data_IF_639071450062
#
_entry.id   IF_639071450062
#
_cell.length_a   1.000
_cell.length_b   1.000
_cell.length_c   1.000
_cell.angle_alpha   90.00
_cell.angle_beta   90.00
_cell.angle_gamma   90.00
#
_symmetry.space_group_name_H-M   'P 1'
#
loop_
_entity.id
_entity.type
_entity.pdbx_description
1 polymer ?
#
# COMPACT_ATOMS: atom_id res chain seq x y z
N UNK A 1 -10.64 -24.92 -6.87
CA UNK A 1 -9.14 -24.38 -6.21
C UNK A 1 -8.56 -25.18 -5.45
N UNK A 2 -7.26 -26.34 -5.69
CA UNK A 2 -6.85 -26.77 -4.78
C UNK A 2 -6.15 -26.09 -3.59
N UNK A 3 -5.89 -25.92 -2.09
CA UNK A 3 -5.56 -25.44 -1.19
C UNK A 3 -4.19 -25.82 -1.30
N UNK A 4 -3.34 -24.87 -1.20
CA UNK A 4 -1.72 -24.93 -1.30
C UNK A 4 -1.27 -25.82 0.01
N UNK A 5 -1.24 -27.03 0.21
CA UNK A 5 -0.73 -28.02 1.44
C UNK A 5 0.74 -27.39 2.04
N UNK A 6 1.37 -27.38 1.64
CA UNK A 6 3.27 -26.99 1.37
C UNK A 6 3.51 -26.40 0.16
N UNK A 7 4.58 -25.53 0.53
CA UNK A 7 5.31 -24.94 -0.38
C UNK A 7 6.73 -25.16 -0.52
N UNK A 8 6.46 -25.91 -1.82
CA UNK A 8 8.26 -26.51 -2.23
C UNK A 8 9.33 -25.97 -1.41
N UNK A 9 10.31 -26.76 -1.64
CA UNK A 9 11.48 -26.48 -0.70
C UNK A 9 12.65 -25.22 -1.73
N UNK A 10 12.56 -25.82 -2.94
CA UNK A 10 13.21 -25.26 -3.61
C UNK A 10 12.27 -24.08 -4.73
N UNK A 11 13.36 -22.70 -4.93
CA UNK A 11 12.83 -21.37 -5.74
C UNK A 11 12.57 -21.30 -7.04
N UNK A 12 12.97 -22.58 -7.54
CA UNK A 12 12.29 -23.03 -9.22
C UNK A 12 10.94 -23.38 -8.78
N UNK A 13 10.95 -24.75 -8.09
CA UNK A 13 9.69 -25.41 -8.25
C UNK A 13 8.74 -24.20 -7.83
N UNK A 14 8.79 -23.83 -6.61
CA UNK A 14 7.92 -22.89 -5.86
C UNK A 14 7.39 -21.73 -7.57
N UNK A 15 8.46 -20.96 -8.07
CA UNK A 15 8.29 -20.82 -9.48
C UNK A 15 7.32 -21.23 -10.37
N UNK A 16 7.47 -22.14 -10.19
CA UNK A 16 6.87 -22.95 -11.38
C UNK A 16 5.17 -23.54 -10.94
N UNK A 17 5.20 -23.61 -9.20
CA UNK A 17 4.00 -23.58 -8.54
C UNK A 17 3.32 -22.33 -9.03
N UNK A 18 3.37 -20.88 -8.97
CA UNK A 18 3.13 -19.69 -8.91
C UNK A 18 2.88 -19.57 -10.62
N UNK A 19 3.30 -19.86 -11.55
CA UNK A 19 3.03 -19.88 -12.39
C UNK A 19 1.73 -20.58 -13.45
N UNK A 20 2.51 -22.03 -13.04
CA UNK A 20 0.94 -22.88 -12.62
C UNK A 20 -0.14 -22.35 -12.66
N UNK A 21 -0.27 -21.90 -11.46
CA UNK A 21 -1.75 -21.40 -10.42
C UNK A 21 -2.16 -20.34 -11.63
N UNK A 22 -1.39 -19.06 -11.98
CA UNK A 22 -1.46 -18.27 -12.08
C UNK A 22 -2.43 -18.09 -13.78
N UNK A 23 -1.38 -18.97 -14.45
CA UNK A 23 -2.35 -19.25 -15.40
C UNK A 23 -3.51 -19.89 -15.83
N UNK A 24 -3.80 -20.90 -14.83
CA UNK A 24 -4.94 -21.39 -14.64
C UNK A 24 -6.08 -20.49 -14.07
N UNK A 25 -6.11 -19.89 -13.20
CA UNK A 25 -6.68 -19.04 -12.60
C UNK A 25 -7.04 -17.78 -13.41
N UNK A 26 -6.05 -16.37 -13.67
CA UNK A 26 -6.21 -15.47 -14.36
C UNK A 26 -7.09 -15.74 -15.61
N UNK A 27 -8.46 -16.66 -15.62
CA UNK A 27 -8.85 -16.93 -16.83
C UNK A 27 -10.46 -16.30 -16.97
N UNK A 28 -11.23 -16.30 -18.20
CA UNK A 28 -12.70 -15.57 -17.72
C UNK A 28 -12.78 -13.94 -17.01
N UNK A 29 -13.63 -13.61 -16.49
CA UNK A 29 -14.13 -12.42 -15.67
C UNK A 29 -12.41 -11.71 -15.34
N UNK A 30 -11.48 -12.87 -14.63
CA UNK A 30 -10.60 -12.58 -13.82
C UNK A 30 -9.26 -11.73 -15.56
N UNK A 31 -8.78 -12.43 -16.44
CA UNK A 31 -8.56 -12.08 -17.51
C UNK A 31 -8.81 -10.43 -18.08
N UNK A 32 -10.22 -10.59 -18.15
CA UNK A 32 -10.78 -9.10 -18.74
C UNK A 32 -10.10 -7.83 -17.92
N UNK A 33 -9.48 -8.27 -16.76
CA UNK A 33 -8.86 -7.27 -15.74
C UNK A 33 -7.55 -7.38 -15.65
N UNK A 34 -6.87 -8.41 -16.87
CA UNK A 34 -5.33 -8.37 -16.69
C UNK A 34 -4.76 -6.89 -16.89
N UNK A 35 -4.20 -6.51 -15.98
CA UNK A 35 -3.23 -5.53 -15.49
C UNK A 35 -3.97 -3.87 -15.28
N UNK A 36 -5.48 -4.01 -15.04
CA UNK A 36 -6.50 -3.32 -14.62
C UNK A 36 -6.20 -2.90 -12.91
N UNK A 37 -7.07 -2.17 -12.56
CA UNK A 37 -6.94 -1.86 -10.78
C UNK A 37 -5.68 -1.48 -10.40
N UNK A 38 -4.61 -0.79 -10.55
CA UNK A 38 -3.63 -0.20 -9.80
C UNK A 38 -3.65 1.18 -10.07
N UNK A 39 -2.50 1.86 -9.70
CA UNK A 39 -2.61 2.96 -9.58
C UNK A 39 -3.23 4.00 -10.42
N UNK A 40 -4.55 4.82 -10.14
CA UNK A 40 -5.62 5.98 -10.77
C UNK A 40 -5.88 5.01 -11.63
N UNK A 41 -6.55 3.72 -11.69
CA UNK A 41 -7.47 2.72 -12.06
C UNK A 41 -8.05 1.86 -11.63
N UNK A 42 -8.14 2.40 -9.84
CA UNK A 42 -8.93 1.64 -8.71
C UNK A 42 -10.54 1.42 -8.81
N UNK A 43 -10.83 2.05 -9.56
CA UNK A 43 -12.40 1.99 -9.65
C UNK A 43 -12.76 0.78 -10.38
N UNK A 44 -11.90 0.28 -11.32
CA UNK A 44 -12.26 -0.77 -12.55
C UNK A 44 -12.54 -2.17 -11.92
N UNK A 45 -13.74 -2.44 -12.43
CA UNK A 45 -14.29 -3.83 -12.05
C UNK A 45 -13.84 -4.15 -10.89
N UNK A 46 -14.10 -3.51 -9.79
CA UNK A 46 -13.85 -4.14 -8.04
C UNK A 46 -14.49 -5.33 -8.21
N UNK A 47 -15.70 -5.31 -8.31
CA UNK A 47 -16.56 -6.70 -7.53
C UNK A 47 -15.49 -8.06 -8.03
N UNK A 48 -15.22 -7.74 -9.54
CA UNK A 48 -14.66 -8.82 -10.05
C UNK A 48 -13.25 -8.96 -8.94
N UNK A 49 -12.50 -8.08 -8.61
CA UNK A 49 -11.07 -8.08 -7.84
C UNK A 49 -11.53 -8.34 -6.48
N UNK A 50 -12.59 -8.35 -5.74
CA UNK A 50 -12.97 -8.95 -4.56
C UNK A 50 -13.39 -10.47 -5.12
N UNK A 51 -13.95 -10.43 -5.98
CA UNK A 51 -13.59 -12.21 -6.06
C UNK A 51 -12.35 -12.64 -6.37
N UNK A 52 -11.48 -12.02 -6.98
CA UNK A 52 -10.00 -12.33 -7.31
C UNK A 52 -9.59 -12.93 -5.94
N UNK A 53 -9.40 -11.55 -4.79
CA UNK A 53 -9.23 -11.31 -3.80
C UNK A 53 -9.39 -12.66 -2.80
N UNK A 54 -10.81 -12.84 -3.07
CA UNK A 54 -11.20 -14.24 -2.72
C UNK A 54 -10.66 -15.46 -2.99
N UNK A 55 -10.19 -15.80 -4.19
CA UNK A 55 -9.81 -16.73 -5.04
C UNK A 55 -8.21 -16.74 -4.21
N UNK A 56 -8.09 -15.79 -4.02
CA UNK A 56 -6.37 -16.25 -3.43
C UNK A 56 -6.30 -16.44 -2.39
N UNK A 57 -7.29 -16.38 -1.63
CA UNK A 57 -7.39 -16.25 0.35
C UNK A 57 -7.50 -17.98 -0.15
N UNK A 58 -8.80 -18.29 -0.51
CA UNK A 58 -8.94 -19.52 -1.01
C UNK A 58 -7.68 -20.63 -1.24
N UNK A 59 -7.11 -20.18 -2.22
CA UNK A 59 -5.65 -21.43 -2.71
C UNK A 59 -4.83 -21.02 -1.98
N UNK A 60 -4.69 -20.16 -0.69
CA UNK A 60 -3.44 -19.86 0.25
C UNK A 60 -2.31 -18.75 -0.58
N UNK A 61 -2.94 -18.13 -0.88
CA UNK A 61 -1.61 -17.34 -1.61
C UNK A 61 -1.87 -15.63 -0.92
N UNK A 62 -2.72 -15.52 0.18
CA UNK A 62 -2.45 -14.36 0.94
C UNK A 62 -1.72 -14.82 2.16
N UNK A 63 -0.84 -14.21 2.79
CA UNK A 63 -0.12 -13.72 3.96
C UNK A 63 0.91 -15.32 3.99
N UNK A 64 1.20 -14.68 2.70
CA UNK A 64 2.39 -15.96 2.11
C UNK A 64 3.27 -16.16 3.35
N UNK A 65 4.20 -14.74 3.85
CA UNK A 65 5.53 -14.61 4.54
C UNK A 65 4.78 -14.78 5.92
N UNK A 66 3.57 -14.41 6.13
CA UNK A 66 3.36 -14.75 7.82
C UNK A 66 3.67 -16.18 8.68
N UNK A 67 3.66 -16.16 9.76
CA UNK A 67 4.04 -17.49 10.21
C UNK A 67 3.17 -18.44 10.50
N UNK A 68 3.35 -19.48 10.40
CA UNK A 68 2.48 -20.41 9.92
C UNK A 68 1.04 -20.69 11.06
N UNK A 69 1.63 -20.83 12.50
CA UNK A 69 0.96 -20.42 13.74
C UNK A 69 -0.07 -19.30 13.46
N UNK A 70 0.05 -18.19 12.68
CA UNK A 70 -1.48 -17.19 12.45
C UNK A 70 -2.05 -17.65 10.95
N UNK A 71 -1.70 -18.92 10.62
CA UNK A 71 -2.28 -19.12 9.48
C UNK A 71 -1.45 -18.74 8.07
N UNK A 72 -0.20 -18.18 8.23
CA UNK A 72 0.68 -18.06 6.79
C UNK A 72 0.94 -19.06 6.57
N UNK A 73 1.93 -18.92 5.48
CA UNK A 73 2.99 -20.11 4.83
C UNK A 73 4.41 -20.26 5.21
N UNK A 74 4.71 -19.13 6.27
CA UNK A 74 6.31 -19.33 6.77
C UNK A 74 7.15 -18.93 5.53
N UNK A 75 6.19 -18.87 4.21
CA UNK A 75 7.59 -18.49 2.80
C UNK A 75 8.52 -17.61 3.33
N UNK A 76 9.64 -17.84 2.50
CA UNK A 76 11.24 -16.90 2.70
C UNK A 76 10.51 -16.05 2.02
N UNK A 77 11.72 -14.86 2.00
CA UNK A 77 11.52 -13.61 1.36
C UNK A 77 11.46 -13.87 -0.32
N UNK A 78 12.74 -14.73 -0.21
CA UNK A 78 12.58 -15.10 -1.95
C UNK A 78 11.53 -15.72 -2.70
N UNK A 79 11.04 -16.39 -1.75
CA UNK A 79 9.46 -16.85 -2.04
C UNK A 79 8.71 -15.98 -2.42
N UNK A 80 8.31 -14.52 -1.52
CA UNK A 80 7.33 -13.70 -1.86
C UNK A 80 7.67 -12.77 -3.05
N UNK A 81 8.90 -12.59 -3.13
CA UNK A 81 9.66 -12.24 -4.43
C UNK A 81 9.46 -12.75 -5.54
N UNK A 82 9.30 -14.09 -5.85
CA UNK A 82 9.23 -14.65 -6.87
C UNK A 82 7.53 -14.52 -7.22
N UNK A 83 6.40 -15.17 -5.90
CA UNK A 83 5.15 -14.71 -6.26
C UNK A 83 4.76 -13.17 -6.90
N UNK A 84 5.72 -12.12 -6.41
CA UNK A 84 5.12 -10.96 -6.71
C UNK A 84 5.32 -10.42 -8.12
N UNK A 85 6.73 -11.42 -8.56
CA UNK A 85 7.22 -11.02 -9.89
C UNK A 85 6.03 -11.97 -10.55
N UNK A 86 5.52 -12.89 -10.69
CA UNK A 86 4.79 -14.18 -11.36
C UNK A 86 3.14 -13.31 -11.31
N UNK A 87 2.99 -12.76 -10.25
CA UNK A 87 1.94 -12.22 -10.16
C UNK A 87 1.67 -10.73 -11.25
N UNK A 88 2.91 -9.97 -11.31
CA UNK A 88 3.01 -8.98 -12.42
C UNK A 88 3.13 -9.36 -13.42
N UNK A 89 3.71 -10.75 -14.21
CA UNK A 89 4.04 -10.79 -15.21
C UNK A 89 2.50 -11.70 -15.58
N UNK A 90 2.03 -12.32 -14.63
CA UNK A 90 0.62 -13.00 -14.97
C UNK A 90 -0.66 -11.62 -15.55
N UNK A 91 0.24 -10.40 -15.18
CA UNK A 91 -1.01 -9.34 -15.31
C UNK A 91 -2.01 -9.56 -14.58
N UNK A 92 -2.27 -10.36 -13.30
CA UNK A 92 -2.96 -10.79 -12.81
C UNK A 92 -3.99 -9.45 -11.81
N UNK A 93 -5.70 -9.41 -11.65
CA UNK A 93 -5.41 -8.42 -11.29
C UNK A 93 -5.75 -7.90 -10.42
N UNK A 94 -5.44 -6.30 -10.29
CA UNK A 94 -5.07 -5.53 -8.81
C UNK A 94 -5.96 -5.74 -7.57
N UNK A 95 -5.08 -6.09 -6.70
CA UNK A 95 -5.70 -6.51 -5.06
C UNK A 95 -6.34 -5.34 -4.32
N UNK A 96 -7.00 -5.70 -3.35
CA UNK A 96 -8.23 -4.47 -3.06
C UNK A 96 -8.33 -4.80 -1.46
N UNK A 97 -7.27 -6.11 -0.91
CA UNK A 97 -6.87 -6.19 0.46
C UNK A 97 -5.35 -5.74 0.76
N UNK A 98 -4.70 -5.02 0.36
CA UNK A 98 -3.35 -4.63 1.07
C UNK A 98 -3.34 -4.13 1.90
N UNK A 99 -3.88 -3.24 2.47
CA UNK A 99 -4.26 -2.78 4.04
C UNK A 99 -4.27 -3.49 4.89
N UNK A 100 -5.03 -4.69 5.09
CA UNK A 100 -5.63 -6.19 5.66
C UNK A 100 -3.78 -6.82 5.82
N UNK A 101 -3.57 -7.36 4.56
CA UNK A 101 -2.46 -8.19 3.85
C UNK A 101 -1.25 -7.57 4.76
N UNK A 102 -0.71 -6.31 3.98
CA UNK A 102 0.77 -5.56 4.03
C UNK A 102 1.00 -5.19 5.50
N UNK A 103 -0.26 -4.29 5.98
CA UNK A 103 0.08 -3.46 7.13
C UNK A 103 -0.69 -3.99 8.65
N UNK A 104 -2.10 -4.20 8.71
CA UNK A 104 -2.66 -4.72 9.78
C UNK A 104 -2.14 -6.21 10.28
N UNK A 105 -2.24 -7.55 9.41
CA UNK A 105 -1.91 -8.30 9.85
C UNK A 105 -0.72 -8.38 10.48
N UNK A 106 0.54 -8.22 9.70
CA UNK A 106 1.91 -7.82 10.50
C UNK A 106 1.27 -7.20 11.54
N UNK A 107 0.61 -6.23 11.46
CA UNK A 107 0.97 -5.07 13.44
C UNK A 107 -0.03 -6.02 13.88
N UNK A 108 -0.98 -6.79 14.05
CA UNK A 108 -1.86 -7.86 14.83
C UNK A 108 -1.07 -8.93 15.13
N UNK A 109 -0.16 -9.50 14.46
CA UNK A 109 0.70 -10.43 14.97
C UNK A 109 1.95 -10.29 15.87
N UNK A 110 2.70 -8.60 15.70
CA UNK A 110 3.49 -8.15 16.47
C UNK A 110 2.86 -7.64 17.33
N UNK A 111 2.15 -6.72 17.80
CA UNK A 111 1.18 -6.15 18.54
C UNK A 111 -0.39 -6.29 19.53
N UNK A 112 -1.21 -7.17 18.77
CA UNK A 112 -2.53 -7.86 18.60
C UNK A 112 -2.41 -8.66 19.62
N UNK A 113 -3.54 -9.14 20.69
CA UNK A 113 -3.79 -10.19 21.51
C UNK A 113 -4.23 -11.29 21.04
N UNK A 114 -3.94 -12.22 21.43
CA UNK A 114 -4.46 -13.74 20.63
C UNK A 114 -5.25 -14.24 20.31
N UNK A 115 -6.43 -13.14 20.88
CA UNK A 115 -8.46 -12.83 20.66
C UNK A 115 -8.34 -12.40 19.56
N UNK A 116 -7.37 -11.43 19.53
CA UNK A 116 -7.58 -10.46 18.11
C UNK A 116 -6.96 -10.92 16.80
N UNK A 117 -5.89 -11.66 17.15
CA UNK A 117 -5.08 -12.38 16.25
C UNK A 117 -6.22 -13.39 15.43
N UNK A 118 -6.80 -14.36 16.42
CA UNK A 118 -8.17 -15.55 16.38
C UNK A 118 -9.11 -14.84 15.66
N UNK A 119 -9.60 -13.68 15.76
CA UNK A 119 -10.21 -13.03 15.56
C UNK A 119 -10.60 -12.49 13.80
N UNK A 120 -9.36 -11.57 13.53
CA UNK A 120 -9.26 -10.88 12.33
C UNK A 120 -7.86 -11.34 11.32
N UNK A 121 -7.05 -12.25 11.74
CA UNK A 121 -6.26 -12.89 10.77
C UNK A 121 -7.17 -13.57 9.66
N UNK A 122 -7.67 -14.77 10.16
CA UNK A 122 -8.35 -15.79 8.98
C UNK A 122 -9.74 -14.91 8.25
N UNK A 123 -9.89 -13.60 8.34
CA UNK A 123 -10.55 -12.59 7.53
C UNK A 123 -10.25 -11.98 6.41
N UNK A 124 -8.58 -11.69 6.94
CA UNK A 124 -7.95 -10.90 5.90
C UNK A 124 -7.06 -12.18 4.90
N UNK A 125 -6.91 -13.47 5.83
CA UNK A 125 -6.20 -14.14 4.59
C UNK A 125 -7.14 -14.83 3.81
N UNK A 126 -8.47 -15.32 3.66
CA UNK A 126 -9.61 -15.40 3.40
C UNK A 126 -10.24 -14.36 2.23
N UNK A 127 -9.66 -13.03 2.49
CA UNK A 127 -10.25 -12.41 1.28
C UNK A 127 -11.91 -11.92 1.78
N UNK A 128 -12.16 -12.30 2.68
CA UNK A 128 -13.30 -11.61 3.23
C UNK A 128 -13.70 -10.29 3.93
N UNK A 129 -12.79 -10.13 4.88
CA UNK A 129 -12.55 -8.86 5.75
C UNK A 129 -11.51 -7.75 4.76
N UNK A 130 -12.29 -6.55 4.70
CA UNK A 130 -11.14 -5.67 4.24
C UNK A 130 -11.11 -4.77 4.72
N UNK A 131 -10.00 -3.64 4.81
CA UNK A 131 -9.59 -2.60 5.88
C UNK A 131 -9.25 -1.70 5.61
N UNK A 132 -9.37 -0.72 6.49
CA UNK A 132 -8.58 0.88 5.57
C UNK A 132 -7.93 1.31 6.56
N UNK A 133 -6.96 2.31 6.41
CA UNK A 133 -6.23 3.16 7.57
C UNK A 133 -7.06 4.83 7.61
N UNK A 134 -7.19 4.31 8.68
CA UNK A 134 -7.35 6.16 9.17
C UNK A 134 -6.30 6.51 10.29
N UNK A 135 -5.40 7.32 9.21
CA UNK A 135 -4.04 8.03 9.87
C UNK A 135 -4.35 9.40 9.87
N UNK A 136 -4.34 9.82 8.78
CA UNK A 136 -4.20 11.58 8.36
C UNK A 136 -5.60 11.93 8.84
N UNK A 137 -5.50 13.27 9.49
CA UNK A 137 -6.45 14.51 9.19
C UNK A 137 -6.20 15.54 8.70
N UNK A 138 -7.35 16.50 8.43
CA UNK A 138 -6.88 17.85 7.18
C UNK A 138 -5.86 18.58 8.03
N UNK A 139 -5.32 18.80 9.54
CA UNK A 139 -4.67 19.45 9.92
C UNK A 139 -3.33 18.46 9.93
N UNK A 140 -3.40 17.38 10.42
CA UNK A 140 -2.30 16.45 10.38
C UNK A 140 -1.64 15.22 9.49
N UNK A 141 -0.65 15.36 8.65
CA UNK A 141 -0.38 14.44 7.48
C UNK A 141 0.86 13.99 7.85
N UNK A 142 1.98 15.10 7.76
CA UNK A 142 3.55 15.08 7.61
C UNK A 142 3.79 15.01 9.49
N UNK A 143 2.57 15.65 10.28
CA UNK A 143 2.62 15.98 11.65
C UNK A 143 1.91 15.00 12.30
N UNK A 144 1.79 13.39 12.16
CA UNK A 144 0.98 12.61 12.00
C UNK A 144 0.41 12.73 13.64
N UNK A 145 1.60 13.33 14.04
CA UNK A 145 1.84 12.83 16.17
C UNK A 145 0.68 14.14 16.66
N UNK A 146 0.61 15.35 15.93
CA UNK A 146 -0.69 15.92 16.16
C UNK A 146 -2.47 15.32 15.89
N UNK A 147 -2.76 14.74 15.53
CA UNK A 147 -4.06 14.60 15.01
C UNK A 147 -4.92 14.82 16.08
N UNK A 148 -6.00 15.07 15.94
CA UNK A 148 -7.05 15.49 17.17
C UNK A 148 -8.12 14.72 16.98
N UNK A 149 -8.48 13.55 16.15
CA UNK A 149 -9.79 12.61 16.32
C UNK A 149 -9.53 12.24 18.09
N UNK A 150 -10.75 12.21 18.59
CA UNK A 150 -10.74 11.49 20.15
C UNK A 150 -11.42 10.28 20.30
N UNK A 151 -11.09 9.46 21.23
CA UNK A 151 -11.48 8.41 21.88
C UNK A 151 -11.80 8.70 23.17
N UNK A 152 -13.23 8.57 23.95
CA UNK A 152 -13.57 8.12 25.30
C UNK A 152 -14.14 6.92 25.30
N UNK A 153 -13.63 6.67 26.66
CA UNK A 153 -14.18 5.37 27.23
C UNK A 153 -15.25 5.52 28.00
N UNK A 154 -16.45 4.94 27.66
CA UNK A 154 -17.85 4.79 27.90
C UNK A 154 -18.28 3.46 28.24
N UNK A 155 -18.04 2.96 29.73
CA UNK A 155 -18.86 1.37 29.78
C UNK A 155 -16.82 1.19 29.28
N UNK A 156 -17.90 -0.26 28.52
CA UNK A 156 -17.40 -1.37 27.52
C UNK A 156 -16.65 -1.17 26.49
N UNK A 157 -17.07 0.17 26.30
CA UNK A 157 -16.80 1.06 24.65
C UNK A 157 -16.23 2.01 24.66
N UNK A 158 -15.38 2.06 23.72
CA UNK A 158 -14.77 3.89 22.96
C UNK A 158 -15.32 4.18 21.86
N UNK A 159 -15.91 5.85 22.30
CA UNK A 159 -16.43 6.43 21.86
C UNK A 159 -15.57 7.27 20.90
N UNK A 160 -15.89 7.13 19.76
CA UNK A 160 -14.79 8.29 18.52
C UNK A 160 -15.43 9.13 18.08
N UNK A 161 -14.63 10.45 17.91
CA UNK A 161 -15.59 11.53 17.34
C UNK A 161 -14.08 12.29 16.56
N UNK A 162 -14.20 12.92 15.70
CA UNK A 162 -13.31 13.20 14.42
C UNK A 162 -13.58 13.17 13.11
N UNK A 163 -12.30 13.63 12.45
CA UNK A 163 -12.40 13.26 11.23
C UNK A 163 -11.01 12.73 10.87
N UNK A 164 -10.79 12.04 9.43
CA UNK A 164 -9.78 11.18 8.96
C UNK A 164 -9.82 11.93 7.40
N UNK A 165 -8.90 11.76 6.73
CA UNK A 165 -8.59 11.96 5.35
C UNK A 165 -7.85 11.28 4.50
N UNK A 166 -7.79 10.94 3.65
CA UNK A 166 -6.78 10.14 2.63
C UNK A 166 -7.24 8.29 3.14
N UNK A 167 -8.02 8.26 3.85
CA UNK A 167 -8.38 7.19 4.01
C UNK A 167 -8.76 6.00 2.51
N UNK A 168 -8.03 5.37 2.78
CA UNK A 168 -7.59 4.13 0.99
C UNK A 168 -9.18 3.36 1.32
N UNK A 169 -9.58 3.47 0.07
CA UNK A 169 -10.67 2.02 0.24
C UNK A 169 -11.68 2.46 1.17
N UNK A 170 -12.06 2.82 2.23
CA UNK A 170 -12.80 3.36 3.24
C UNK A 170 -14.40 3.04 2.83
N UNK A 171 -15.02 3.48 1.48
CA UNK A 171 -15.98 3.13 1.36
C UNK A 171 -16.73 1.55 0.79
N UNK A 172 -15.21 1.25 1.36
CA UNK A 172 -15.38 -0.60 0.39
C UNK A 172 -15.01 -1.63 1.58
N UNK A 173 -14.71 -0.78 2.63
CA UNK A 173 -13.67 -1.26 3.97
C UNK A 173 -14.80 -2.14 5.05
N UNK A 174 -15.00 -3.07 5.78
CA UNK A 174 -15.63 -3.40 6.73
C UNK A 174 -15.26 -2.78 7.95
N UNK A 175 -13.54 -3.11 7.82
CA UNK A 175 -13.03 -2.04 9.32
C UNK A 175 -11.94 -1.35 8.73
N UNK A 176 -11.86 -0.29 9.91
CA UNK A 176 -10.95 0.30 9.72
C UNK A 176 -10.10 0.42 10.91
N UNK A 177 -8.55 0.78 10.92
CA UNK A 177 -7.51 0.70 11.97
C UNK A 177 -7.12 2.59 12.01
N UNK A 178 -7.03 2.70 12.79
CA UNK A 178 -7.48 4.23 13.46
C UNK A 178 -6.83 4.62 14.30
N UNK A 179 -5.82 5.62 14.19
CA UNK A 179 -4.87 6.21 15.47
C UNK A 179 -5.53 7.39 16.00
N UNK A 180 -5.99 7.83 17.11
CA UNK A 180 -6.99 8.85 17.66
C UNK A 180 -5.84 9.22 19.55
N UNK A 181 -6.63 10.27 19.57
CA UNK A 181 -5.98 10.63 20.86
C UNK A 181 -6.83 10.59 22.23
N UNK A 182 -6.67 9.07 22.88
CA UNK A 182 -7.60 8.74 24.21
C UNK A 182 -7.52 10.05 25.94
N UNK A 183 -6.24 10.55 25.41
CA UNK A 183 -5.61 11.56 26.74
C UNK A 183 -5.54 12.85 26.56
N UNK A 184 -6.92 13.43 26.81
CA UNK A 184 -7.24 14.92 26.08
C UNK A 184 -6.09 15.85 26.11
N UNK A 185 -5.02 16.01 27.59
CA UNK A 185 -4.39 16.72 27.82
C UNK A 185 -2.89 16.39 27.13
N UNK A 186 -2.95 15.40 26.47
CA UNK A 186 -1.45 14.94 26.02
C UNK A 186 -0.80 15.95 24.81
N UNK A 187 0.31 15.53 24.45
CA UNK A 187 0.59 16.49 23.20
C UNK A 187 1.09 15.97 22.92
N UNK A 188 1.26 16.06 21.48
CA UNK A 188 2.14 15.20 20.75
C UNK A 188 1.99 13.48 20.28
N UNK A 189 2.72 13.06 20.40
CA UNK A 189 2.94 11.51 19.97
C UNK A 189 2.37 11.01 21.64
N UNK A 190 2.23 11.26 22.67
CA UNK A 190 1.77 10.88 23.97
C UNK A 190 0.16 10.82 23.82
N UNK A 191 -0.14 9.66 24.62
CA UNK A 191 -1.74 9.55 24.94
C UNK A 191 -2.66 9.24 23.31
N UNK A 192 -1.70 8.95 22.42
CA UNK A 192 -2.40 8.49 21.51
C UNK A 192 -2.55 6.37 21.62
N UNK A 193 -3.75 6.32 20.89
CA UNK A 193 -4.34 4.85 21.13
C UNK A 193 -4.53 4.46 19.57
N UNK A 194 -4.20 3.15 19.30
CA UNK A 194 -4.78 2.48 17.99
C UNK A 194 -6.00 1.62 18.29
N UNK A 195 -6.60 1.89 17.85
CA UNK A 195 -8.05 1.01 17.60
C UNK A 195 -8.72 0.79 16.32
N UNK A 196 -9.14 -0.78 16.45
CA UNK A 196 -9.67 -1.18 15.35
C UNK A 196 -11.34 -1.31 15.46
N UNK A 197 -12.10 -0.27 13.87
CA UNK A 197 -13.25 0.35 14.35
C UNK A 197 -14.00 -0.26 13.28
N UNK A 198 -15.54 -1.06 13.17
CA UNK A 198 -16.00 -1.55 12.19
C UNK A 198 -16.82 0.00 11.72
N UNK A 199 -16.80 -0.27 10.26
CA UNK A 199 -17.44 0.82 9.25
C UNK A 199 -18.74 0.87 9.11
N UNK A 200 -19.40 -0.38 9.37
CA UNK A 200 -20.62 -0.23 9.31
C UNK A 200 -21.60 -0.28 10.82
N UNK A 201 -21.47 1.51 10.68
CA UNK A 201 -22.39 1.92 11.96
C UNK A 201 -22.83 3.20 11.76
N UNK A 202 -23.72 4.10 12.60
CA UNK A 202 -24.42 4.79 11.94
C UNK A 202 -23.75 6.06 12.26
N UNK A 203 -22.49 5.94 13.17
CA UNK A 203 -21.45 6.63 13.50
C UNK A 203 -20.61 6.96 12.52
N UNK A 204 -20.13 6.57 11.56
CA UNK A 204 -19.52 6.14 10.33
C UNK A 204 -19.83 6.97 9.07
N UNK A 205 -19.24 8.22 8.76
CA UNK A 205 -19.73 8.64 7.51
C UNK A 205 -18.85 8.75 6.81
N UNK A 206 -18.33 7.83 5.28
CA UNK A 206 -17.68 8.09 4.33
C UNK A 206 -17.81 9.08 2.96
N UNK A 207 -17.06 9.98 3.01
CA UNK A 207 -17.39 10.68 1.66
C UNK A 207 -15.94 10.46 0.70
N UNK A 208 -16.17 9.95 -0.89
CA UNK A 208 -15.12 9.58 -1.65
C UNK A 208 -14.63 11.35 -1.90
N UNK A 209 -13.30 11.05 -2.43
CA UNK A 209 -12.27 11.97 -2.83
C UNK A 209 -12.07 11.69 -4.22
N UNK A 210 -12.75 12.49 -4.65
CA UNK A 210 -12.26 12.62 -6.29
C UNK A 210 -11.01 13.11 -6.83
N UNK A 211 -10.02 11.68 -7.24
CA UNK A 211 -8.71 12.75 -7.20
C UNK A 211 -8.54 13.09 -8.90
N UNK A 212 -7.53 13.95 -9.00
CA UNK A 212 -7.12 14.29 -10.36
C UNK A 212 -7.17 13.42 -11.82
N UNK A 213 -6.85 12.03 -11.11
CA UNK A 213 -6.98 10.79 -12.46
C UNK A 213 -8.62 10.35 -12.14
N UNK A 214 -9.50 10.98 -11.70
CA UNK A 214 -10.82 11.00 -11.99
C UNK A 214 -11.61 9.91 -10.81
N UNK A 215 -10.54 9.21 -10.17
CA UNK A 215 -10.58 7.64 -9.51
C UNK A 215 -11.22 8.28 -7.80
N UNK A 216 -11.82 7.18 -7.04
CA UNK A 216 -12.32 7.59 -5.92
C UNK A 216 -11.56 6.80 -4.53
N UNK A 217 -10.82 6.59 -5.04
CA UNK A 217 -9.63 5.12 -4.03
C UNK A 217 -10.14 6.44 -2.34
N UNK A 218 -9.57 7.22 -2.31
CA UNK A 218 -9.51 7.83 -1.16
C UNK A 218 -10.88 8.86 -0.48
N UNK A 219 -10.69 8.57 0.36
CA UNK A 219 -12.29 9.03 1.31
C UNK A 219 -11.38 10.34 2.49
N UNK A 220 -12.65 10.46 2.80
CA UNK A 220 -12.91 11.45 4.30
C UNK A 220 -13.60 10.80 4.72
N UNK A 221 -13.50 10.44 6.26
CA UNK A 221 -14.17 9.89 6.97
C UNK A 221 -14.48 10.30 8.18
N UNK A 222 -16.04 10.15 8.45
CA UNK A 222 -16.23 10.87 9.75
C UNK A 222 -16.65 10.05 11.13
N UNK A 223 -16.37 10.45 11.78
CA UNK A 223 -16.58 9.56 13.03
C UNK A 223 -17.13 10.67 14.26
N UNK A 224 -18.93 10.62 14.51
CA UNK A 224 -19.87 10.91 15.18
C UNK A 224 -20.64 10.34 16.24
N UNK A 225 -19.75 9.93 17.12
CA UNK A 225 -20.15 8.76 18.49
C UNK A 225 -19.81 7.43 18.00
N UNK A 226 -19.15 7.81 17.32
CA UNK A 226 -18.40 5.84 16.38
C UNK A 226 -18.49 4.90 17.64
N UNK A 227 -18.50 3.81 17.71
CA UNK A 227 -18.42 2.92 18.69
C UNK A 227 -17.44 2.14 18.15
N UNK A 228 -16.70 1.45 19.32
CA UNK A 228 -16.15 0.18 19.49
C UNK A 228 -15.48 -0.48 20.77
N UNK A 229 -15.53 -1.80 20.62
CA UNK A 229 -15.06 -2.47 22.22
C UNK A 229 -13.62 -1.52 22.84
N UNK A 230 -13.44 -2.24 23.89
CA UNK A 230 -12.57 -1.78 24.68
C UNK A 230 -11.07 -2.92 24.02
N UNK A 231 -11.80 -4.20 24.06
CA UNK A 231 -10.76 -5.62 23.25
C UNK A 231 -10.57 -5.02 22.53
N UNK A 232 -10.53 -3.78 21.42
CA UNK A 232 -10.22 -3.35 20.04
C UNK A 232 -9.37 -2.50 19.95
N UNK A 233 -8.49 -1.99 21.24
CA UNK A 233 -7.06 -1.62 21.50
C UNK A 233 -6.31 -2.79 21.06
N UNK A 234 -5.30 -2.23 19.63
CA UNK A 234 -4.09 -2.71 19.75
C UNK A 234 -2.98 -2.14 20.59
N UNK A 235 -1.91 -3.01 20.98
CA UNK A 235 -1.10 -2.56 21.93
C UNK A 235 -2.01 -2.13 23.61
N UNK A 236 -1.37 -1.33 24.04
CA UNK A 236 -1.80 -0.51 25.06
C UNK A 236 -2.43 0.83 24.79
N UNK A 237 -3.90 1.59 25.72
CA UNK A 237 -3.93 2.74 26.11
C UNK A 237 -3.15 3.26 25.76
N UNK A 238 -2.94 4.60 25.04
CA UNK A 238 -2.18 5.85 25.54
C UNK A 238 -0.90 5.20 24.59
N UNK A 239 -0.29 4.13 24.19
CA UNK A 239 0.40 4.35 23.69
C UNK A 239 0.80 3.51 22.32
N UNK A 240 -0.53 3.84 21.41
CA UNK A 240 -0.54 3.68 19.89
C UNK A 240 0.33 4.34 18.95
N UNK A 241 0.94 5.50 19.69
CA UNK A 241 2.11 5.95 18.34
C UNK A 241 3.27 4.81 18.54
N UNK A 242 3.46 3.99 19.41
CA UNK A 242 4.91 2.83 19.28
C UNK A 242 3.84 1.75 18.17
N UNK A 243 2.53 1.48 18.33
CA UNK A 243 2.42 0.85 16.87
C UNK A 243 1.98 1.48 15.55
N UNK A 244 1.47 2.35 15.69
CA UNK A 244 1.48 3.19 14.38
C UNK A 244 2.90 3.57 13.76
N UNK A 245 4.14 3.49 14.58
CA UNK A 245 5.75 3.22 14.05
C UNK A 245 6.11 2.49 13.64
N UNK A 246 5.67 0.83 14.09
CA UNK A 246 5.88 -0.12 14.18
C UNK A 246 5.08 -0.15 12.89
N UNK A 247 3.65 -0.11 12.26
CA UNK A 247 3.47 -0.66 11.03
C UNK A 247 4.04 0.45 10.14
N UNK A 248 4.37 1.28 10.11
CA UNK A 248 4.79 2.09 8.81
C UNK A 248 6.07 1.96 8.54
N UNK A 249 7.28 1.23 9.77
CA UNK A 249 8.16 0.09 9.29
C UNK A 249 7.98 -0.95 8.78
N UNK A 250 7.00 -1.97 8.95
CA UNK A 250 6.24 -2.68 7.89
C UNK A 250 6.08 -2.18 6.18
N UNK A 251 5.74 -1.33 6.03
CA UNK A 251 5.84 -0.41 4.72
C UNK A 251 6.80 -0.60 3.87
N UNK A 252 7.74 -0.66 4.31
CA UNK A 252 8.92 -0.23 3.83
C UNK A 252 10.05 -2.04 3.07
N UNK A 253 9.33 -2.90 3.49
CA UNK A 253 9.56 -4.42 3.37
C UNK A 253 9.54 -4.89 1.72
N UNK A 254 9.10 -6.04 1.98
CA UNK A 254 8.58 -6.92 0.88
C UNK A 254 8.04 -6.04 0.07
N UNK A 255 6.58 -4.99 0.25
CA UNK A 255 5.66 -4.54 -0.33
C UNK A 255 6.34 -3.22 -1.44
N UNK A 256 7.94 -2.99 -1.10
CA UNK A 256 8.65 -2.06 -1.79
C UNK A 256 9.33 -2.56 -2.85
N UNK A 257 9.44 -3.68 -2.83
CA UNK A 257 9.80 -4.96 -3.99
C UNK A 257 9.08 -5.09 -4.78
N UNK A 258 7.77 -5.44 -4.91
CA UNK A 258 6.58 -5.80 -5.33
C UNK A 258 6.16 -4.69 -6.31
N UNK A 259 5.98 -3.76 -5.66
CA UNK A 259 6.06 -2.28 -6.31
C UNK A 259 7.09 -2.09 -7.27
N UNK A 260 8.29 -1.85 -7.09
CA UNK A 260 9.42 -2.28 -8.43
C UNK A 260 9.21 -3.12 -9.27
N UNK A 261 8.51 -4.13 -9.60
CA UNK A 261 8.19 -4.80 -10.22
C UNK A 261 7.32 -4.54 -11.29
N UNK A 262 6.23 -3.84 -10.18
CA UNK A 262 5.44 -2.71 -11.47
C UNK A 262 6.09 -1.91 -11.97
N UNK A 263 6.68 -0.88 -11.06
CA UNK A 263 7.68 0.34 -12.04
C UNK A 263 8.07 -0.40 -13.36
N UNK A 264 9.23 -1.73 -13.21
CA UNK A 264 9.85 -2.31 -14.35
C UNK A 264 8.67 -2.10 -15.40
N UNK A 265 8.12 -2.72 -15.33
CA UNK A 265 6.82 -2.80 -16.57
C UNK A 265 5.93 -1.65 -17.08
N UNK A 266 5.51 -0.63 -16.16
CA UNK A 266 5.20 1.04 -16.48
C UNK A 266 6.29 1.23 -17.56
N UNK A 267 8.38 1.02 -16.94
CA UNK A 267 8.89 1.45 -18.01
C UNK A 267 8.91 0.66 -18.75
N UNK A 268 8.76 -0.22 -19.34
CA UNK A 268 9.02 -1.21 -20.55
C UNK A 268 7.68 -1.02 -20.99
N UNK A 269 6.13 -0.24 -20.96
CA UNK A 269 5.42 0.10 -21.44
C UNK A 269 5.57 1.45 -22.25
N UNK A 270 6.07 2.50 -21.35
CA UNK A 270 6.40 3.30 -22.12
C UNK A 270 7.93 3.85 -23.36
N UNK A 271 9.02 2.15 -22.73
CA UNK A 271 9.83 2.42 -23.65
C UNK A 271 9.12 1.76 -25.30
N UNK A 272 8.23 0.41 -24.92
CA UNK A 272 7.54 0.02 -26.17
C UNK A 272 6.78 1.51 -27.17
N UNK A 273 6.00 2.42 -26.33
CA UNK A 273 5.53 3.36 -27.02
C UNK A 273 6.43 4.25 -27.40
N UNK A 274 7.49 4.70 -26.58
CA UNK A 274 8.32 5.29 -27.60
C UNK A 274 8.99 4.63 -28.65
N UNK A 275 9.20 3.45 -28.86
CA UNK A 275 9.57 2.61 -30.25
C UNK A 275 8.33 3.00 -31.06
N UNK A 276 7.18 2.79 -30.62
CA UNK A 276 6.17 2.84 -31.70
C UNK A 276 5.69 3.66 -32.09
N UNK A 277 6.25 4.93 -31.92
CA UNK A 277 5.81 6.33 -32.38
C UNK A 277 6.85 7.44 -32.76
N UNK A 278 7.84 6.32 -32.99
CA UNK A 278 9.25 6.82 -33.04
C UNK A 278 10.01 7.70 -31.89
N UNK A 279 9.33 7.80 -31.02
CA UNK A 279 9.93 9.41 -30.16
C UNK A 279 11.48 8.49 -29.56
N UNK A 280 11.80 7.39 -29.31
CA UNK A 280 13.06 6.96 -29.22
C UNK A 280 13.88 7.39 -30.37
N UNK A 281 13.77 7.91 -31.27
CA UNK A 281 14.81 8.29 -32.03
C UNK A 281 15.47 9.63 -31.50
N UNK A 282 14.34 10.93 -30.97
CA UNK A 282 14.51 11.93 -30.30
C UNK A 282 16.03 11.59 -29.29
N UNK A 283 17.10 12.56 -29.50
CA UNK A 283 18.15 12.15 -28.38
C UNK A 283 18.03 12.13 -27.30
N UNK A 284 16.88 13.35 -26.89
CA UNK A 284 16.68 13.83 -25.21
C UNK A 284 15.74 12.87 -24.96
N UNK A 285 14.92 12.28 -25.73
CA UNK A 285 13.98 11.39 -25.37
C UNK A 285 14.76 10.04 -24.71
N UNK A 286 15.56 8.95 -25.86
CA UNK A 286 16.58 8.72 -25.81
C UNK A 286 16.95 8.18 -24.27
N UNK A 287 18.01 9.95 -24.42
CA UNK A 287 18.77 9.63 -22.82
C UNK A 287 17.90 9.63 -21.50
N UNK A 288 17.21 10.21 -21.55
CA UNK A 288 15.85 10.18 -20.53
C UNK A 288 15.43 8.57 -20.49
N UNK A 289 15.22 7.53 -21.27
CA UNK A 289 14.56 6.39 -20.95
C UNK A 289 15.96 5.46 -20.57
N UNK A 290 17.14 5.72 -21.13
CA UNK A 290 17.60 5.60 -20.28
C UNK A 290 18.81 5.39 -19.01
N UNK A 291 18.28 6.94 -18.59
CA UNK A 291 18.49 7.16 -17.22
C UNK A 291 17.20 6.60 -16.30
N UNK A 292 16.36 6.95 -16.93
CA UNK A 292 15.29 5.64 -15.65
C UNK A 292 15.16 4.53 -16.21
N UNK A 293 15.90 3.50 -16.88
CA UNK A 293 16.30 2.55 -16.72
C UNK A 293 17.20 2.14 -16.35
N UNK A 294 18.83 3.34 -15.84
CA UNK A 294 19.77 2.92 -14.68
C UNK A 294 18.74 3.28 -13.25
N UNK A 295 17.97 3.95 -13.05
CA UNK A 295 17.55 4.30 -12.28
C UNK A 295 16.61 3.06 -11.32
N UNK A 296 15.94 2.41 -12.74
CA UNK A 296 15.55 1.14 -12.36
C UNK A 296 16.12 -0.47 -11.24
N UNK A 297 17.39 -0.20 -12.35
CA UNK A 297 18.75 -1.23 -11.73
C UNK A 297 18.83 -0.80 -10.48
N UNK A 298 19.28 0.59 -10.02
CA UNK A 298 19.59 1.33 -9.13
C UNK A 298 18.33 0.75 -7.81
N UNK A 299 17.62 0.76 -8.29
CA UNK A 299 16.49 0.21 -7.13
C UNK A 299 16.31 -0.96 -6.30
N UNK A 300 16.53 -1.82 -7.64
CA UNK A 300 16.94 -3.26 -7.49
C UNK A 300 17.51 -3.72 -6.60
N UNK A 301 18.81 -3.10 -6.88
CA UNK A 301 20.03 -3.47 -6.23
C UNK A 301 19.84 -2.63 -5.06
N UNK A 302 19.40 -1.35 -4.56
CA UNK A 302 19.43 -0.94 -3.32
C UNK A 302 18.14 -2.06 -2.46
N UNK A 303 17.52 -2.34 -3.27
CA UNK A 303 16.72 -3.09 -2.05
C UNK A 303 16.53 -4.42 -1.79
N UNK A 304 17.61 -5.12 -2.94
CA UNK A 304 18.38 -6.56 -2.60
C UNK A 304 19.41 -6.11 -1.24
N UNK A 305 20.19 -5.40 -1.64
CA UNK A 305 21.65 -4.76 -0.28
C UNK A 305 20.70 -4.74 1.10
N UNK A 306 19.59 -3.89 1.08
CA UNK A 306 18.72 -3.74 2.31
C UNK A 306 17.89 -5.20 2.97
N UNK A 307 17.61 -5.91 2.16
CA UNK A 307 17.37 -7.03 2.49
C UNK A 307 18.54 -7.98 3.16
N UNK A 308 19.67 -7.96 2.32
CA UNK A 308 20.62 -8.94 2.84
C UNK A 308 20.96 -8.01 4.23
N UNK A 309 21.22 -7.12 4.40
CA UNK A 309 21.07 -6.46 6.25
C UNK A 309 20.15 -7.17 7.38
N UNK A 310 19.27 -7.66 6.80
CA UNK A 310 18.39 -8.21 8.17
C UNK A 310 17.13 -6.89 8.60
N UNK A 311 16.45 -6.78 9.50
CA UNK A 311 15.64 -5.45 9.52
C UNK A 311 16.03 -3.71 8.87
N UNK A 312 15.50 -3.81 8.42
CA UNK A 312 15.57 -2.35 7.37
C UNK A 312 15.60 -1.47 8.75
N UNK A 313 16.61 -0.61 8.66
CA UNK A 313 16.87 0.32 9.60
C UNK A 313 16.16 1.88 8.74
N UNK A 314 16.31 3.01 9.80
CA UNK A 314 16.16 4.39 8.83
C UNK A 314 16.67 4.56 7.50
N UNK A 315 17.89 4.37 6.89
CA UNK A 315 18.11 3.83 5.81
C UNK A 315 17.61 3.68 4.45
N UNK A 316 16.36 2.68 5.22
CA UNK A 316 15.37 2.09 4.15
C UNK A 316 14.12 3.93 3.82
N UNK A 317 14.49 4.70 4.40
CA UNK A 317 13.86 6.18 3.49
C UNK A 317 14.83 6.38 2.51
N UNK A 318 15.83 6.01 2.57
CA UNK A 318 16.50 5.76 0.85
C UNK A 318 15.74 4.96 -0.31
N UNK A 319 15.38 4.67 -0.32
CA UNK A 319 14.00 3.88 -1.31
C UNK A 319 12.63 4.46 -1.60
N UNK A 320 12.17 5.39 -0.48
CA UNK A 320 11.24 5.86 -0.66
C UNK A 320 11.35 7.20 -1.04
N UNK A 321 12.50 8.05 -0.87
CA UNK A 321 12.98 9.12 -1.29
C UNK A 321 13.66 9.38 -2.62
N UNK A 322 14.11 7.91 -3.52
CA UNK A 322 14.26 7.61 -4.64
C UNK A 322 13.10 7.15 -5.68
N UNK A 323 12.55 6.37 -5.07
CA UNK A 323 11.78 5.51 -6.22
C UNK A 323 10.47 6.53 -6.54
N UNK A 324 10.12 7.74 -5.37
CA UNK A 324 8.70 8.53 -5.05
C UNK A 324 9.39 9.65 -6.76
N UNK A 325 10.84 9.88 -6.81
CA UNK A 325 11.49 10.75 -7.26
C UNK A 325 11.43 10.68 -8.78
N UNK A 326 11.85 9.12 -8.44
CA UNK A 326 12.32 8.41 -10.31
C UNK A 326 11.04 8.42 -11.32
N UNK A 327 9.60 7.32 -10.01
CA UNK A 327 8.34 7.34 -10.58
C UNK A 327 7.90 8.56 -11.41
N UNK A 328 7.76 9.50 -10.37
CA UNK A 328 7.01 11.11 -10.97
C UNK A 328 7.70 10.88 -12.70
N UNK A 329 9.17 11.60 -12.52
CA UNK A 329 10.13 11.49 -13.51
C UNK A 329 9.95 10.80 -14.57
N UNK A 330 9.41 9.29 -14.39
CA UNK A 330 8.15 8.62 -15.37
C UNK A 330 7.66 8.81 -15.98
N UNK A 331 6.46 9.25 -15.17
CA UNK A 331 5.14 9.71 -15.67
C UNK A 331 5.67 11.13 -16.29
N UNK A 332 6.60 11.92 -16.44
CA UNK A 332 7.00 13.28 -16.89
C UNK A 332 7.54 12.93 -18.43
N UNK A 333 8.28 11.39 -18.49
CA UNK A 333 8.72 11.12 -19.68
C UNK A 333 7.60 10.65 -20.52
N UNK A 334 6.81 9.68 -19.89
CA UNK A 334 5.65 9.22 -20.63
C UNK A 334 4.75 10.41 -21.53
N UNK A 335 4.71 11.41 -21.06
CA UNK A 335 3.84 12.45 -21.67
C UNK A 335 5.29 13.26 -22.89
N UNK A 336 6.12 13.37 -22.24
CA UNK A 336 6.83 13.94 -23.78
C UNK A 336 7.27 12.77 -24.70
N UNK A 337 7.12 11.25 -24.29
CA UNK A 337 6.80 10.39 -25.35
C UNK A 337 5.85 10.72 -26.00
N UNK A 338 4.66 10.61 -25.40
CA UNK A 338 3.24 10.97 -26.05
C UNK A 338 3.37 12.47 -27.17
N UNK A 339 3.61 13.37 -26.98
CA UNK A 339 4.06 14.74 -27.57
C UNK A 339 2.70 15.03 -27.51
N UNK A 340 2.38 15.84 -28.60
CA UNK A 340 0.71 16.39 -28.36
C UNK A 340 -0.46 15.92 -27.80
N UNK A 341 -0.17 14.48 -28.04
CA UNK A 341 -1.29 13.38 -27.65
C UNK A 341 -1.82 13.41 -26.55
N UNK A 342 -0.26 13.98 -25.45
CA UNK A 342 -1.00 13.69 -24.16
C UNK A 342 -1.76 14.82 -23.54
N UNK A 343 -1.90 15.72 -23.99
CA UNK A 343 -2.53 16.94 -24.53
C UNK A 343 -4.29 16.50 -24.88
N UNK A 344 -4.47 15.78 -25.09
CA UNK A 344 -5.62 15.21 -25.95
C UNK A 344 -6.45 14.00 -25.24
N UNK A 345 -7.50 14.44 -24.29
CA UNK A 345 -7.96 13.54 -23.39
C UNK A 345 -9.22 12.35 -24.54
N UNK A 346 -8.84 10.79 -24.91
CA UNK A 346 -9.49 10.31 -25.74
C UNK A 346 -10.31 9.73 -25.33
N UNK A 347 -12.14 9.93 -26.00
CA UNK A 347 -13.06 9.49 -25.66
C UNK A 347 -13.71 9.97 -24.22
N UNK A 348 -13.71 10.75 -24.08
CA UNK A 348 -13.32 12.14 -22.41
C UNK A 348 -12.58 11.41 -21.20
N UNK A 349 -12.12 10.08 -21.23
CA UNK A 349 -11.49 9.56 -20.13
C UNK A 349 -9.84 9.77 -20.26
N UNK A 350 -9.13 9.18 -19.12
CA UNK A 350 -7.95 10.11 -19.39
C UNK A 350 -6.82 8.35 -20.02
N UNK A 351 -5.93 8.23 -20.86
CA UNK A 351 -5.77 7.29 -20.79
C UNK A 351 -4.38 7.13 -20.15
N UNK A 352 -4.11 5.19 -19.77
CA UNK A 352 -3.22 4.98 -19.34
C UNK A 352 -1.81 5.64 -18.93
N UNK A 353 -1.38 6.40 -19.51
CA UNK A 353 -0.14 7.21 -19.90
C UNK A 353 -0.24 8.10 -18.84
N UNK A 354 -1.59 8.93 -19.38
CA UNK A 354 -2.26 10.14 -18.70
C UNK A 354 -2.19 9.87 -17.53
N UNK A 355 -3.38 9.00 -16.80
CA UNK A 355 -3.41 8.58 -15.47
C UNK A 355 -2.13 8.50 -14.45
N UNK A 356 -0.82 7.63 -15.40
CA UNK A 356 -0.02 7.27 -14.96
C UNK A 356 1.17 8.61 -14.35
N UNK A 357 0.61 9.92 -15.46
CA UNK A 357 1.48 11.16 -15.33
C UNK A 357 0.59 11.80 -13.35
N UNK A 358 -0.55 11.76 -13.82
CA UNK A 358 -1.12 12.59 -12.98
C UNK A 358 -0.83 11.39 -11.82
N UNK A 359 -1.45 10.16 -11.46
CA UNK A 359 -1.24 10.02 -10.47
C UNK A 359 0.03 10.43 -9.31
N UNK A 360 1.43 9.98 -10.05
CA UNK A 360 2.48 9.94 -10.00
C UNK A 360 3.42 11.52 -9.00
N UNK A 361 2.18 12.15 -9.41
CA UNK A 361 2.29 13.75 -8.49
C UNK A 361 2.20 13.05 -6.88
N UNK A 362 0.80 12.61 -6.47
CA UNK A 362 1.09 11.80 -5.22
C UNK A 362 2.24 11.35 -4.96
N UNK A 363 3.16 10.65 -5.58
CA UNK A 363 4.23 10.10 -4.86
C UNK A 363 5.50 10.19 -4.19
N UNK A 364 5.48 11.64 -4.17
CA UNK A 364 6.40 12.56 -3.17
C UNK A 364 5.91 13.15 -2.45
N UNK A 365 4.50 12.69 -1.82
CA UNK A 365 3.77 13.66 -0.67
C UNK A 365 3.32 12.13 0.03
N UNK A 366 2.75 11.65 -0.48
CA UNK A 366 2.30 10.39 0.46
C UNK A 366 3.16 9.29 1.09
N UNK A 367 2.80 8.15 2.14
CA UNK A 367 3.86 7.49 2.59
C UNK A 367 5.10 7.98 3.46
N UNK A 368 4.92 9.53 3.79
CA UNK A 368 6.18 10.40 4.13
C UNK A 368 6.51 11.29 2.99
N UNK A 369 6.51 12.45 3.05
CA UNK A 369 7.08 13.33 1.89
C UNK A 369 8.16 13.11 1.62
N UNK A 370 8.62 13.73 0.55
CA UNK A 370 10.39 13.93 0.61
C UNK A 370 11.17 14.31 1.40
N UNK A 371 10.60 15.49 2.29
CA UNK A 371 11.21 16.69 3.08
C UNK A 371 11.09 15.36 4.18
N UNK A 372 9.95 15.06 4.64
CA UNK A 372 9.90 14.05 6.13
C UNK A 372 10.79 12.82 5.70
N UNK A 373 11.54 12.31 4.44
CA UNK A 373 12.18 11.43 4.26
C UNK A 373 13.66 11.69 4.50
N UNK A 374 13.68 13.26 4.25
CA UNK A 374 15.33 13.49 4.03
C UNK A 374 15.63 14.32 5.63
N UNK A 375 14.43 14.49 6.00
CA UNK A 375 14.71 14.68 7.70
C UNK A 375 15.28 13.25 8.42
N UNK A 376 14.19 12.50 8.07
CA UNK A 376 14.83 10.96 8.56
C UNK A 376 15.98 11.16 8.41
N UNK A 377 16.51 10.83 7.15
CA UNK A 377 18.10 10.54 6.68
C UNK A 377 19.29 11.41 7.35
N UNK A 378 18.67 12.60 7.35
CA UNK A 378 19.80 13.68 8.10
C UNK A 378 19.73 14.14 9.33
N UNK A 379 18.67 13.55 10.32
CA UNK A 379 18.57 13.57 11.78
C UNK A 379 19.22 12.26 12.44
N UNK A 380 18.43 11.15 11.51
CA UNK A 380 18.65 9.40 12.47
C UNK A 380 19.65 8.59 11.81
N UNK A 381 19.92 8.77 10.31
CA UNK A 381 21.16 8.36 9.51
C UNK A 381 22.85 8.81 9.72
N UNK A 382 22.69 10.47 9.53
CA UNK A 382 23.60 10.64 9.39
C UNK A 382 23.80 11.72 10.85
N UNK A 383 23.11 11.54 11.60
CA UNK A 383 23.50 12.32 12.68
C UNK A 383 22.99 13.60 12.61
N UNK A 384 22.39 14.80 11.91
CA UNK A 384 22.31 15.89 11.83
C UNK A 384 21.81 16.90 12.70
N UNK A 385 21.83 17.95 13.31
CA UNK A 385 20.67 18.59 14.16
C UNK A 385 19.80 18.92 13.49
N UNK A 386 18.49 18.69 14.58
CA UNK A 386 17.15 19.04 13.92
C UNK A 386 16.81 20.23 13.69
N UNK A 387 16.12 20.55 12.50
CA UNK A 387 15.69 22.19 12.13
C UNK A 387 15.42 23.02 13.90
N UNK A 388 15.27 23.65 13.96
CA UNK A 388 14.70 24.44 14.73
C UNK A 388 13.55 24.79 14.60
N UNK A 389 12.86 24.47 15.98
CA UNK A 389 11.15 24.58 15.80
C UNK A 389 10.62 26.10 15.74
#
# INVERSE_FOLDING_TARGET
MTFLDALPDSDEEFRQLAQTWLHDNVVGKFAELKGRGGPGDEDIGFDIRVAWEKALGHAGWIGLGWPTQFGGRGASVSKQMIWAQEYTLAQAPARVNHMGEHLLGPTLIEYGTPEQCTRFLPGILSGDERWCQGYSEPNAGSDLANVQTKAQLDGDEWIINGQKVWTSLAHVSQWCFVVVRTEQDSKRHKGLTFLLVPMDQSGVEVRPIVQITGGGEFNETFFTNARTGIDMVVGTPGNGWSVAMGLLGLERGISTLAQQIGFERELDNVIALARSNSAIMRPVIRQRVVQSWIGMQLMKWNALRSMSGGVPGPEASISKLFWGTWHRGLGELTMDVLGVESTVMPDSEYSLEQKLFLFTRADTIYGGSNEVQRNILGERVLGLPKEPT
#
